data_IF_019206705760
#
_entry.id   IF_019206705760
#
_cell.length_a   1.000
_cell.length_b   1.000
_cell.length_c   1.000
_cell.angle_alpha   90.00
_cell.angle_beta   90.00
_cell.angle_gamma   90.00
#
_symmetry.space_group_name_H-M   'P 1'
#
loop_
_entity.id
_entity.type
_entity.pdbx_description
1 polymer ?
#
# COMPACT_ATOMS: atom_id res chain seq x y z
N UNK A 1 -11.99 0.52 -23.08
CA UNK A 1 -10.28 0.27 -22.39
C UNK A 1 -10.47 0.10 -20.55
N UNK A 2 -9.90 -0.72 -20.32
CA UNK A 2 -9.18 -0.92 -19.34
C UNK A 2 -8.73 -0.09 -18.78
N UNK A 3 -8.83 0.94 -17.27
CA UNK A 3 -7.72 1.92 -17.13
C UNK A 3 -6.85 0.86 -16.06
N UNK A 4 -5.12 0.60 -16.88
CA UNK A 4 -4.44 -0.35 -15.75
C UNK A 4 -4.46 0.62 -14.67
N UNK A 5 -4.19 0.00 -12.97
CA UNK A 5 -3.95 0.80 -12.75
C UNK A 5 -2.55 0.24 -11.77
N UNK A 6 -1.80 1.72 -11.56
CA UNK A 6 -0.80 1.22 -10.81
C UNK A 6 -0.84 1.38 -9.19
N UNK A 7 0.09 0.62 -8.39
CA UNK A 7 0.08 1.00 -7.27
C UNK A 7 1.83 1.32 -6.37
N UNK A 8 1.59 2.08 -5.58
CA UNK A 8 2.89 2.54 -5.08
C UNK A 8 2.73 1.38 -3.45
N UNK A 9 3.94 1.14 -3.18
CA UNK A 9 4.09 0.13 -2.30
C UNK A 9 4.63 0.52 -0.63
N UNK A 10 3.56 -0.13 0.32
CA UNK A 10 3.89 0.99 1.52
C UNK A 10 4.14 -0.29 2.49
N UNK A 11 5.21 0.05 3.34
CA UNK A 11 4.90 -1.03 4.57
C UNK A 11 4.58 -0.25 5.83
N UNK A 12 3.31 -1.37 6.37
CA UNK A 12 3.02 -0.66 7.28
C UNK A 12 2.14 -1.41 8.16
N UNK A 13 2.63 -0.46 9.27
CA UNK A 13 2.25 -0.82 10.58
C UNK A 13 0.98 -0.85 10.92
N UNK A 14 0.33 -2.15 11.19
CA UNK A 14 -0.94 -1.75 12.24
C UNK A 14 -0.95 -2.16 13.63
N UNK A 15 -2.62 -2.24 13.96
CA UNK A 15 -2.98 -2.49 15.33
C UNK A 15 -3.67 -2.74 15.23
N UNK A 16 -4.52 -4.07 15.75
CA UNK A 16 -5.85 -4.54 16.83
C UNK A 16 -6.49 -3.83 17.77
N UNK A 17 -7.52 -2.80 17.72
CA UNK A 17 -8.11 -2.58 18.66
C UNK A 17 -8.63 -2.55 19.90
N UNK A 18 -8.28 -3.83 19.51
CA UNK A 18 -8.58 -4.88 21.28
C UNK A 18 -7.51 -5.47 21.13
N UNK A 19 -6.39 -5.85 20.36
CA UNK A 19 -5.35 -6.71 21.27
C UNK A 19 -4.12 -6.05 20.87
N UNK A 20 -3.32 -5.53 21.73
CA UNK A 20 -2.25 -4.63 21.28
C UNK A 20 -1.21 -5.30 20.45
N UNK A 21 -1.30 -6.53 19.70
CA UNK A 21 -0.51 -6.80 18.51
C UNK A 21 -0.43 -6.16 17.41
N UNK A 22 0.65 -5.64 17.16
CA UNK A 22 1.09 -5.21 15.85
C UNK A 22 1.41 -6.01 14.85
N UNK A 23 1.26 -5.84 13.68
CA UNK A 23 1.87 -6.52 12.75
C UNK A 23 2.18 -5.38 11.47
N UNK A 24 3.38 -5.40 10.83
CA UNK A 24 3.80 -5.37 9.30
C UNK A 24 3.77 -5.64 8.20
N UNK A 25 2.85 -5.05 7.53
CA UNK A 25 2.17 -5.71 6.43
C UNK A 25 2.74 -4.90 4.78
N UNK A 26 3.47 -5.28 3.81
CA UNK A 26 3.34 -4.66 2.71
C UNK A 26 1.47 -4.31 2.10
N UNK A 27 1.27 -3.01 1.97
CA UNK A 27 0.21 -2.48 1.94
C UNK A 27 0.24 -1.84 0.23
N UNK A 28 -0.46 -1.97 -0.74
CA UNK A 28 -0.22 -1.27 -1.95
C UNK A 28 -1.19 -0.22 -1.81
N UNK A 29 -1.07 1.00 -2.43
CA UNK A 29 -1.87 2.47 -2.68
C UNK A 29 -1.82 2.53 -3.97
N UNK A 30 -2.91 3.00 -4.46
CA UNK A 30 -3.00 3.82 -5.61
C UNK A 30 -2.13 4.72 -5.89
N UNK A 31 -0.97 4.63 -7.36
CA UNK A 31 -0.19 5.79 -7.34
C UNK A 31 -0.82 7.41 -7.28
N UNK A 32 -2.02 7.36 -7.60
CA UNK A 32 -2.95 8.37 -7.59
C UNK A 32 -3.52 9.06 -6.40
N UNK A 33 -2.83 8.56 -5.50
CA UNK A 33 -3.47 8.74 -4.13
C UNK A 33 -2.17 9.44 -3.22
N UNK A 34 -2.83 10.79 -2.98
CA UNK A 34 -1.99 11.61 -2.44
C UNK A 34 -1.79 11.40 -0.84
N UNK A 35 -2.84 10.85 0.08
CA UNK A 35 -2.67 10.46 1.42
C UNK A 35 -2.78 9.04 1.40
N UNK A 36 -1.56 8.25 1.20
CA UNK A 36 -1.70 6.86 1.76
C UNK A 36 -2.18 6.73 3.04
N UNK A 37 -2.01 7.37 4.25
CA UNK A 37 -2.13 6.90 5.55
C UNK A 37 -3.64 7.29 5.17
N UNK A 38 -4.19 8.67 5.09
CA UNK A 38 -5.93 8.30 4.61
C UNK A 38 -5.93 7.49 4.09
N UNK A 39 -5.68 6.97 2.98
CA UNK A 39 -6.63 5.94 2.59
C UNK A 39 -6.45 4.23 2.73
N UNK A 40 -5.23 4.30 3.55
CA UNK A 40 -4.88 2.69 4.18
C UNK A 40 -5.84 3.26 5.36
N UNK A 41 -5.88 4.03 6.39
CA UNK A 41 -6.97 4.03 7.64
C UNK A 41 -8.42 4.37 7.01
N UNK A 42 -8.61 4.65 5.99
CA UNK A 42 -10.10 4.10 5.59
C UNK A 42 -10.62 2.93 4.97
N UNK A 43 -9.76 2.31 4.28
CA UNK A 43 -9.72 1.31 4.31
C UNK A 43 -9.81 -0.47 5.36
N UNK A 44 -8.60 -0.44 5.95
CA UNK A 44 -8.67 -0.73 7.52
C UNK A 44 -9.52 -1.06 8.17
N UNK A 45 -10.22 0.74 8.60
CA UNK A 45 -10.78 1.01 9.82
C UNK A 45 -12.09 0.12 10.05
N UNK A 46 -12.91 -0.34 8.76
CA UNK A 46 -14.49 -1.88 8.81
C UNK A 46 -13.53 -2.90 9.82
N UNK A 47 -12.37 -3.05 9.24
CA UNK A 47 -11.69 -4.22 9.80
C UNK A 47 -11.11 -4.51 11.64
N UNK A 48 -11.50 -2.98 12.22
CA UNK A 48 -11.05 -2.75 13.42
C UNK A 48 -9.77 -3.33 13.53
N UNK A 49 -9.11 -2.48 12.20
CA UNK A 49 -7.02 -2.20 12.44
C UNK A 49 -7.12 -0.70 12.21
N UNK A 50 -6.23 0.02 13.02
CA UNK A 50 -5.56 1.23 13.36
C UNK A 50 -4.18 1.15 12.51
N UNK A 51 -4.02 2.14 11.20
CA UNK A 51 -2.60 2.31 10.79
C UNK A 51 -2.06 3.18 11.86
N UNK A 52 -0.37 2.35 12.21
CA UNK A 52 0.43 3.24 13.33
C UNK A 52 1.25 4.26 12.41
N UNK A 53 1.54 3.21 11.47
CA UNK A 53 2.84 4.02 10.36
C UNK A 53 2.31 3.18 9.37
N UNK A 54 2.99 4.37 8.25
CA UNK A 54 3.03 3.48 6.37
C UNK A 54 4.37 4.82 5.92
N UNK A 55 4.83 3.81 5.43
CA UNK A 55 6.39 3.87 4.78
C UNK A 55 6.59 3.83 3.44
N UNK A 56 6.65 4.50 2.41
CA UNK A 56 6.57 4.08 1.16
C UNK A 56 7.68 3.18 0.93
N UNK A 57 8.15 2.19 0.39
CA UNK A 57 8.90 0.83 0.24
C UNK A 57 9.79 1.21 -1.11
N UNK A 58 9.92 1.80 -1.60
CA UNK A 58 10.34 1.98 -3.06
C UNK A 58 10.43 0.97 -3.97
N UNK A 59 9.15 0.62 -3.53
CA UNK A 59 8.60 -0.18 -4.90
C UNK A 59 7.10 0.03 -5.51
N UNK A 60 7.21 -0.34 -6.59
CA UNK A 60 5.74 -0.55 -7.04
C UNK A 60 4.90 -1.79 -7.72
N UNK A 61 4.01 -1.64 -7.49
CA UNK A 61 2.93 -3.17 -8.14
C UNK A 61 2.13 -2.37 -9.64
N UNK A 62 2.48 -2.88 -11.27
CA UNK A 62 2.77 -2.77 -12.25
C UNK A 62 1.79 -3.43 -13.21
N UNK A 63 0.86 -3.29 -13.72
CA UNK A 63 0.47 -4.48 -15.23
C UNK A 63 1.06 -4.73 -15.74
N UNK A 64 1.20 -6.63 -15.78
CA UNK A 64 2.01 -6.73 -16.95
C UNK A 64 1.38 -6.90 -18.07
N UNK A 65 1.95 -7.24 -19.27
CA UNK A 65 1.15 -7.86 -20.33
C UNK A 65 0.42 -9.24 -20.85
N UNK A 66 0.08 -9.80 -19.34
CA UNK A 66 -0.36 -11.06 -19.28
C UNK A 66 -1.74 -10.67 -18.24
N UNK A 67 -2.22 -9.82 -18.63
CA UNK A 67 -3.65 -9.00 -17.59
C UNK A 67 -3.04 -9.17 -15.78
N UNK A 68 -1.68 -9.24 -15.52
CA UNK A 68 -0.92 -9.74 -14.19
C UNK A 68 -0.72 -8.76 -14.07
N UNK A 69 0.00 -8.71 -12.82
CA UNK A 69 0.95 -7.66 -11.90
C UNK A 69 1.85 -8.13 -11.64
N UNK A 70 3.17 -7.18 -11.67
CA UNK A 70 4.43 -7.55 -11.05
C UNK A 70 5.11 -5.96 -10.67
N UNK A 71 6.08 -6.44 -9.26
CA UNK A 71 6.70 -5.51 -8.75
C UNK A 71 7.77 -5.18 -8.73
N UNK A 72 8.22 -3.47 -9.37
CA UNK A 72 9.20 -3.05 -9.88
C UNK A 72 9.66 -2.36 -8.61
N UNK A 73 11.35 -1.91 -8.68
CA UNK A 73 11.95 -1.61 -7.62
C UNK A 73 11.67 0.14 -8.27
N UNK A 74 11.82 1.28 -7.24
CA UNK A 74 12.02 2.72 -7.99
C UNK A 74 13.21 2.82 -8.10
N UNK A 75 13.95 3.04 -9.36
CA UNK A 75 15.36 3.75 -9.16
C UNK A 75 14.94 4.81 -8.52
N UNK A 76 16.34 5.56 -7.45
CA UNK A 76 16.36 7.35 -7.43
C UNK A 76 16.58 7.37 -8.48
N UNK A 77 16.59 8.41 -9.18
CA UNK A 77 16.75 9.07 -10.28
C UNK A 77 18.16 9.84 -9.30
N UNK A 78 19.68 9.74 -10.07
CA UNK A 78 21.07 10.12 -9.31
C UNK A 78 20.70 11.89 -10.04
#
# INVERSE_FOLDING_TARGET
MLTQVHFDLYQTTLEKQHDDSTVVLPMPVPDTESNAMGYLQGLLSPLNWKVIECKHSGKKIVPNGNDDYELVQIKKGV
#
